data_IF_488819789983
#
_entry.id   IF_488819789983
#
_cell.length_a   1.000
_cell.length_b   1.000
_cell.length_c   1.000
_cell.angle_alpha   90.00
_cell.angle_beta   90.00
_cell.angle_gamma   90.00
#
_symmetry.space_group_name_H-M   'P 1'
#
loop_
_entity.id
_entity.type
_entity.pdbx_description
1 polymer ?
#
# COMPACT_ATOMS: atom_id res chain seq x y z
N UNK A 1 11.43 -6.85 -1.63
CA UNK A 1 11.07 -7.75 -2.66
C UNK A 1 10.45 -7.16 -3.86
N UNK A 2 10.93 -8.16 -4.92
CA UNK A 2 11.27 -7.67 -6.74
C UNK A 2 11.63 -6.60 -6.85
N UNK A 3 11.80 -5.98 -8.30
CA UNK A 3 12.74 -5.65 -8.80
C UNK A 3 12.14 -3.85 -9.05
N UNK A 4 11.79 -3.13 -8.39
CA UNK A 4 11.15 -2.18 -8.41
C UNK A 4 12.24 -0.39 -8.88
N UNK A 5 13.35 -0.98 -8.53
CA UNK A 5 14.56 -0.01 -9.65
C UNK A 5 13.96 -0.37 -10.96
N UNK A 6 13.72 -1.75 -11.42
CA UNK A 6 13.82 -2.16 -12.79
C UNK A 6 12.46 -2.00 -13.90
N UNK A 7 11.31 -1.79 -12.65
CA UNK A 7 10.12 -1.80 -13.25
C UNK A 7 9.44 -0.08 -13.36
N UNK A 8 10.01 0.89 -12.28
CA UNK A 8 9.82 2.05 -12.48
C UNK A 8 9.45 2.76 -13.26
N UNK A 9 10.98 2.80 -14.67
CA UNK A 9 10.79 3.44 -15.40
C UNK A 9 9.30 3.04 -16.59
N UNK A 10 8.91 1.94 -16.34
CA UNK A 10 8.19 1.51 -17.42
C UNK A 10 6.56 1.35 -16.95
N UNK A 11 6.07 1.80 -15.53
CA UNK A 11 4.79 1.84 -15.13
C UNK A 11 4.11 3.62 -14.87
N UNK A 12 3.06 3.54 -15.00
CA UNK A 12 1.86 4.83 -14.76
C UNK A 12 1.95 5.14 -13.03
N UNK A 13 1.52 3.90 -12.30
CA UNK A 13 1.39 3.82 -11.23
C UNK A 13 1.14 2.60 -10.46
N UNK A 14 2.25 3.07 -9.26
CA UNK A 14 3.21 1.88 -8.04
C UNK A 14 1.97 2.05 -7.00
N UNK A 15 1.26 0.73 -6.70
CA UNK A 15 0.92 0.20 -5.55
C UNK A 15 1.89 0.30 -4.72
N UNK A 16 1.78 0.83 -3.55
CA UNK A 16 3.41 1.29 -2.25
C UNK A 16 2.53 0.08 -0.91
N UNK A 17 3.34 -0.69 -0.56
CA UNK A 17 3.04 -1.31 1.09
C UNK A 17 3.12 -0.64 1.74
N UNK A 18 2.13 -0.75 2.62
CA UNK A 18 1.98 0.62 3.95
C UNK A 18 2.53 -0.61 5.48
N UNK A 19 3.09 -1.44 5.69
CA UNK A 19 3.85 -1.93 6.89
C UNK A 19 2.99 -3.03 7.30
N UNK A 20 1.60 -3.24 7.04
CA UNK A 20 0.78 -4.12 7.42
C UNK A 20 1.13 -6.25 6.79
N UNK A 21 0.84 -5.81 5.55
CA UNK A 21 1.33 -6.96 4.87
C UNK A 21 2.96 -7.08 4.15
N UNK A 22 3.18 -5.82 4.29
CA UNK A 22 4.38 -5.92 3.42
C UNK A 22 5.42 -4.47 3.72
N UNK A 23 6.58 -4.03 3.58
CA UNK A 23 7.38 -2.83 3.71
C UNK A 23 7.70 -2.41 4.99
N UNK A 24 8.33 -1.91 4.89
CA UNK A 24 8.84 -0.71 5.96
C UNK A 24 9.22 0.35 5.92
N UNK A 25 9.04 1.59 7.10
CA UNK A 25 9.41 2.85 6.68
C UNK A 25 10.79 3.20 5.47
N UNK A 26 11.85 2.51 5.95
CA UNK A 26 12.81 2.67 4.89
C UNK A 26 13.00 2.09 3.44
N UNK A 27 11.77 1.12 3.22
CA UNK A 27 11.32 0.77 1.72
C UNK A 27 10.49 1.54 1.29
N UNK A 28 9.59 1.85 2.36
CA UNK A 28 8.98 3.39 1.71
C UNK A 28 8.87 4.67 0.75
N UNK A 29 10.20 5.27 2.03
CA UNK A 29 10.88 6.06 1.36
C UNK A 29 11.94 5.98 0.44
N UNK A 30 12.49 4.67 0.15
CA UNK A 30 13.25 4.43 -1.77
C UNK A 30 12.22 4.32 -2.68
N UNK A 31 10.71 3.39 -2.07
CA UNK A 31 10.16 3.26 -3.22
C UNK A 31 9.27 4.35 -3.97
N UNK A 32 9.05 5.79 -2.92
CA UNK A 32 8.74 7.21 -2.97
C UNK A 32 9.97 7.79 -3.65
N UNK A 33 11.28 7.86 -3.47
CA UNK A 33 12.10 8.45 -4.02
C UNK A 33 12.40 7.76 -5.63
N UNK A 34 11.88 6.45 -5.90
CA UNK A 34 12.06 5.77 -7.16
C UNK A 34 11.06 6.62 -8.14
N UNK A 35 9.92 6.31 -7.76
CA UNK A 35 8.38 6.92 -7.83
C UNK A 35 8.62 8.77 -8.20
N UNK A 36 9.35 9.21 -7.71
CA UNK A 36 9.64 10.44 -7.78
C UNK A 36 10.03 10.86 -8.95
N UNK A 37 11.55 9.91 -8.85
CA UNK A 37 12.33 10.05 -9.92
C UNK A 37 12.19 9.95 -11.36
N UNK A 38 10.84 8.73 -11.36
CA UNK A 38 10.27 8.04 -12.89
C UNK A 38 9.05 9.07 -13.06
N UNK A 39 8.34 9.88 -12.30
CA UNK A 39 7.17 10.76 -12.21
C UNK A 39 5.93 9.58 -12.42
N UNK A 40 6.16 8.72 -11.77
CA UNK A 40 5.35 7.78 -11.60
C UNK A 40 4.10 8.09 -10.31
N UNK A 41 3.03 8.03 -10.70
CA UNK A 41 1.86 7.78 -9.43
C UNK A 41 1.70 7.14 -9.08
N UNK A 42 1.61 7.49 -7.37
CA UNK A 42 1.66 7.02 -6.22
C UNK A 42 -0.03 6.61 -5.74
N UNK A 43 0.10 5.22 -5.12
CA UNK A 43 -1.67 4.67 -4.78
C UNK A 43 -0.66 3.79 -3.12
N UNK A 44 -1.52 4.35 -2.22
CA UNK A 44 -1.43 3.10 -1.15
C UNK A 44 -1.83 1.81 -1.20
N UNK A 45 -1.25 0.76 -0.82
CA UNK A 45 -1.52 -0.27 -0.66
C UNK A 45 -2.02 -1.04 0.62
N UNK A 46 -2.68 -1.16 0.97
CA UNK A 46 -3.39 -1.17 2.00
C UNK A 46 -3.34 -2.73 2.43
N UNK A 47 -3.37 -3.40 3.63
CA UNK A 47 -3.90 -4.94 3.64
C UNK A 47 -3.48 -5.42 4.94
N UNK A 48 -3.79 -6.69 5.23
CA UNK A 48 -4.44 -7.64 6.91
C UNK A 48 -3.10 -6.96 7.40
N UNK A 49 -3.08 -7.00 8.61
CA UNK A 49 -1.78 -7.00 10.28
C UNK A 49 -1.44 -8.18 9.55
N UNK A 50 -0.79 -9.45 8.74
CA UNK A 50 -0.27 -10.52 8.26
C UNK A 50 0.97 -10.66 7.49
N UNK A 51 2.11 -9.73 8.18
CA UNK A 51 3.53 -9.84 7.70
C UNK A 51 3.67 -11.64 6.84
N UNK A 52 3.49 -12.59 8.13
CA UNK A 52 3.82 -13.72 7.64
C UNK A 52 3.48 -14.58 6.15
N UNK A 53 2.18 -14.25 6.69
CA UNK A 53 1.04 -14.73 5.13
C UNK A 53 1.25 -13.65 4.35
N UNK A 54 2.30 -12.23 4.36
CA UNK A 54 2.37 -11.63 2.80
C UNK A 54 0.81 -10.51 2.85
N UNK A 55 0.04 -10.67 4.02
CA UNK A 55 -1.90 -10.18 3.83
C UNK A 55 -2.63 -10.99 2.52
N UNK A 56 -2.10 -12.71 2.02
CA UNK A 56 -2.73 -13.45 1.35
C UNK A 56 -4.00 -14.01 2.23
N UNK A 57 -4.16 -14.14 3.23
CA UNK A 57 -4.97 -14.76 4.28
C UNK A 57 -6.13 -13.93 4.67
N UNK A 58 -7.47 -14.51 4.46
CA UNK A 58 -8.91 -13.42 4.82
C UNK A 58 -8.52 -13.83 6.13
N UNK A 59 -8.59 -12.60 7.48
CA UNK A 59 -8.89 -12.18 8.41
C UNK A 59 -10.00 -11.71 8.68
N UNK A 60 -10.40 -12.25 9.63
CA UNK A 60 -12.32 -12.09 9.99
C UNK A 60 -12.02 -10.81 10.77
N UNK A 61 -12.86 -9.42 10.07
CA UNK A 61 -12.26 -8.32 11.28
C UNK A 61 -13.67 -7.84 11.05
N UNK A 62 -14.34 -6.56 12.30
CA UNK A 62 -15.10 -5.45 11.80
C UNK A 62 -14.95 -4.92 10.93
N UNK A 63 -16.21 -3.77 10.54
CA UNK A 63 -15.90 -2.78 9.47
C UNK A 63 -15.21 -2.04 10.20
N UNK A 64 -15.17 -2.01 11.71
CA UNK A 64 -14.91 -0.35 12.77
C UNK A 64 -13.05 -1.10 12.68
N UNK A 65 -12.94 -1.96 12.65
CA UNK A 65 -11.16 -2.71 12.38
C UNK A 65 -10.45 -2.85 11.27
N UNK A 66 -11.81 -3.13 10.30
CA UNK A 66 -11.22 -2.23 8.93
C UNK A 66 -11.37 -0.95 8.39
N UNK A 67 -12.04 -0.21 8.90
CA UNK A 67 -12.27 1.18 8.86
C UNK A 67 -10.68 1.64 9.39
N UNK A 68 -10.39 1.18 10.52
CA UNK A 68 -9.36 1.84 11.52
C UNK A 68 -8.04 1.32 11.19
N UNK A 69 -7.70 0.13 10.18
CA UNK A 69 -6.78 -0.56 9.43
C UNK A 69 -6.60 0.00 8.28
N UNK A 70 -7.46 0.48 7.49
CA UNK A 70 -7.85 1.36 6.18
C UNK A 70 -6.70 2.88 6.44
N UNK A 71 -7.66 3.34 7.25
CA UNK A 71 -7.41 4.80 7.69
C UNK A 71 -5.66 5.16 8.20
N UNK A 72 -5.08 4.10 9.03
CA UNK A 72 -4.03 3.59 9.68
C UNK A 72 -2.98 3.87 8.45
N UNK A 73 -3.15 3.31 7.88
CA UNK A 73 -2.61 2.42 6.18
C UNK A 73 -2.23 3.57 5.30
N UNK A 74 -3.07 4.14 5.11
CA UNK A 74 -3.65 5.33 4.10
C UNK A 74 -2.56 6.65 4.63
N UNK A 75 -3.05 7.09 6.32
CA UNK A 75 -2.22 8.62 6.37
C UNK A 75 -0.70 7.93 6.44
N UNK A 76 -0.50 6.73 6.95
CA UNK A 76 0.90 6.25 7.10
C UNK A 76 1.89 7.16 5.79
N UNK A 77 1.06 6.50 4.48
CA UNK A 77 1.33 6.79 3.43
C UNK A 77 1.50 7.90 2.83
N UNK A 78 0.20 8.54 3.04
CA UNK A 78 0.26 9.78 2.83
C UNK A 78 1.31 11.06 3.28
N UNK A 79 1.36 10.67 4.71
CA UNK A 79 3.16 11.32 5.50
C UNK A 79 3.94 11.05 4.91
N UNK A 80 4.46 9.96 4.76
CA UNK A 80 5.65 9.37 4.14
C UNK A 80 5.42 10.49 2.93
N UNK A 81 5.04 10.17 1.64
CA UNK A 81 4.74 10.84 0.52
C UNK A 81 4.75 12.19 0.66
N UNK A 82 4.09 13.07 1.28
CA UNK A 82 3.92 14.57 2.00
C UNK A 82 5.67 15.13 2.24
N UNK A 83 5.91 14.02 3.12
CA UNK A 83 7.40 14.76 3.65
C UNK A 83 8.88 14.67 2.46
N UNK A 84 8.16 13.76 1.09
CA UNK A 84 9.05 13.97 0.07
C UNK A 84 8.72 15.30 -0.97
N UNK A 85 7.46 15.42 -0.93
CA UNK A 85 7.23 16.59 -1.85
C UNK A 85 6.17 15.53 -2.86
N UNK A 86 5.56 14.66 -2.64
CA UNK A 86 4.30 13.69 -3.47
C UNK A 86 3.24 13.91 -2.61
N UNK A 87 2.37 13.70 -3.42
CA UNK A 87 0.96 13.64 -3.35
C UNK A 87 0.02 12.29 -3.70
N UNK A 88 -0.59 11.38 -2.71
CA UNK A 88 -0.93 10.11 -2.47
C UNK A 88 -2.33 10.20 -3.72
N UNK A 89 -2.37 9.46 -4.84
CA UNK A 89 -3.29 9.85 -6.03
C UNK A 89 -4.36 8.95 -5.84
N UNK A 90 -4.01 7.36 -5.24
CA UNK A 90 -5.07 6.79 -4.74
C UNK A 90 -4.85 5.45 -3.95
N UNK A 91 -5.84 4.90 -3.96
CA UNK A 91 -6.15 3.37 -2.64
C UNK A 91 -6.22 2.28 -3.69
N UNK A 92 -5.59 1.29 -3.49
CA UNK A 92 -5.32 -0.23 -4.22
C UNK A 92 -5.54 -1.33 -2.93
N UNK A 93 -6.74 -2.01 -2.36
CA UNK A 93 -6.17 -3.40 -1.08
C UNK A 93 -5.54 -3.87 -1.70
N UNK A 94 -4.67 -4.75 -1.03
CA UNK A 94 -3.44 -6.14 -1.05
C UNK A 94 -3.98 -7.15 -0.49
N UNK A 95 -4.06 -8.24 -1.56
CA UNK A 95 -4.32 -9.53 -1.21
C UNK A 95 -5.55 -10.02 -1.19
N UNK A 96 -5.95 -10.90 0.43
CA UNK A 96 -7.42 -11.11 0.70
C UNK A 96 -8.17 -9.94 0.85
N UNK A 97 -7.41 -8.93 1.32
CA UNK A 97 -8.58 -8.03 1.80
C UNK A 97 -8.92 -7.40 0.25
N UNK A 98 -8.31 -7.30 -0.92
CA UNK A 98 -9.09 -6.65 -2.33
C UNK A 98 -10.05 -8.32 -2.30
N UNK A 99 -9.99 -9.15 -2.39
CA UNK A 99 -10.99 -10.19 -2.22
C UNK A 99 -12.02 -10.58 -1.48
N UNK A 100 -11.81 -9.90 -0.48
CA UNK A 100 -12.98 -9.77 0.71
C UNK A 100 -13.62 -8.96 0.30
N UNK A 101 -13.48 -7.50 -0.11
CA UNK A 101 -14.47 -6.75 -0.84
C UNK A 101 -14.79 -6.50 -2.00
N UNK A 102 -14.24 -8.19 -2.70
CA UNK A 102 -14.92 -8.04 -4.02
C UNK A 102 -16.18 -9.10 -3.88
N UNK A 103 -15.86 -9.92 -3.01
CA UNK A 103 -16.87 -11.26 -2.26
C UNK A 103 -18.27 -10.95 -1.34
N UNK A 104 -17.49 -9.92 -0.55
CA UNK A 104 -18.98 -9.52 0.21
C UNK A 104 -19.30 -8.36 -0.29
N UNK A 105 -20.03 -7.88 -0.71
CA UNK A 105 -21.61 -6.57 -0.99
C UNK A 105 -22.08 -5.58 0.13
N UNK A 106 -21.50 -6.21 1.42
CA UNK A 106 -22.32 -5.64 2.63
C UNK A 106 -22.33 -4.18 2.37
#
# INVERSE_FOLDING_TARGET
>A
MGLDEAVMPHIDQANIACGFHAGDPLVMQKTLALAKQHNVMIGAHPGYPDLIGFGRRSIKTSAEELKAMLTYQIAAMDGMAASVGLTLAYVKPHGAMYNDMMADSA
#
